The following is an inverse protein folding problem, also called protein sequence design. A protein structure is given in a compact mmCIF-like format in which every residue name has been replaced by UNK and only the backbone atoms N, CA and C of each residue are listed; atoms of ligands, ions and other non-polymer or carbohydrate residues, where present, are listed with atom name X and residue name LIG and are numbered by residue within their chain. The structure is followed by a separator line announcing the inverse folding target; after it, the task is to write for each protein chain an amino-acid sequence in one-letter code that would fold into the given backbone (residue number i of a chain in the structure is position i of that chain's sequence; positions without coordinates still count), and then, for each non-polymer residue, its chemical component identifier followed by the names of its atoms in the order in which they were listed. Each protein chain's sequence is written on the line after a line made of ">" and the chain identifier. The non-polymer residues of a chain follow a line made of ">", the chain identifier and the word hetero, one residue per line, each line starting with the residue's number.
data_IF_543730019667
#
_entry.id   IF_543730019667
#
_cell.length_a   1.000
_cell.length_b   1.000
_cell.length_c   1.000
_cell.angle_alpha   90.00
_cell.angle_beta   90.00
_cell.angle_gamma   90.00
#
_symmetry.space_group_name_H-M   'P 1'
#
loop_
_entity.id
_entity.type
_entity.pdbx_description
1 polymer ?
#
# COMPACT_ATOMS: atom_id res chain seq x y z
N UNK A 1 20.50 5.81 -8.17
CA UNK A 1 19.68 4.74 -8.58
C UNK A 1 18.94 4.54 -9.60
N UNK A 2 18.39 3.16 -9.85
CA UNK A 2 17.56 2.64 -11.10
C UNK A 2 16.41 2.62 -10.42
N UNK A 3 15.54 3.08 -11.69
CA UNK A 3 13.69 2.75 -11.85
C UNK A 3 13.73 1.86 -12.49
N UNK A 4 13.34 0.73 -12.15
CA UNK A 4 12.37 -0.29 -13.37
C UNK A 4 10.65 -0.30 -13.36
N UNK A 5 10.12 0.06 -14.45
CA UNK A 5 8.81 -0.19 -14.70
C UNK A 5 8.22 -1.56 -15.14
N UNK A 6 7.09 -2.05 -14.44
CA UNK A 6 6.29 -3.02 -15.12
C UNK A 6 5.68 -2.92 -16.59
N UNK A 7 5.00 -4.09 -17.29
CA UNK A 7 3.82 -3.65 -18.21
C UNK A 7 3.11 -3.47 -17.37
N UNK A 8 1.72 -2.24 -17.47
CA UNK A 8 0.88 -1.44 -17.05
C UNK A 8 -0.01 -2.49 -17.75
N UNK A 9 -1.56 -2.78 -16.94
CA UNK A 9 -2.75 -2.91 -17.68
C UNK A 9 -4.07 -2.13 -17.05
N UNK A 10 -4.95 -2.34 -17.79
CA UNK A 10 -6.23 -1.96 -17.31
C UNK A 10 -7.06 -2.94 -17.51
N UNK A 11 -8.18 -3.50 -16.00
CA UNK A 11 -8.84 -4.34 -15.80
C UNK A 11 -10.21 -3.91 -15.61
N UNK A 12 -11.26 -4.95 -16.02
CA UNK A 12 -13.09 -4.38 -15.60
C UNK A 12 -12.86 -5.92 -15.06
N UNK A 13 -13.21 -5.45 -13.96
CA UNK A 13 -13.82 -6.82 -12.92
C UNK A 13 -15.10 -7.63 -13.63
N UNK A 14 -15.67 -8.66 -13.43
CA UNK A 14 -16.59 -9.11 -14.01
C UNK A 14 -17.41 -9.52 -12.93
N UNK A 15 -18.98 -9.17 -13.31
CA UNK A 15 -20.13 -9.12 -12.24
C UNK A 15 -20.12 -10.58 -11.89
N UNK A 16 -20.36 -10.95 -10.30
CA UNK A 16 -21.31 -11.96 -9.74
C UNK A 16 -22.46 -11.73 -9.57
N UNK A 17 -22.67 -10.82 -9.48
CA UNK A 17 -23.84 -10.42 -9.45
C UNK A 17 -24.40 -9.36 -10.72
N UNK A 18 -25.49 -9.56 -11.32
CA UNK A 18 -25.85 -8.71 -12.39
C UNK A 18 -26.53 -8.00 -11.52
N UNK A 19 -26.78 -6.17 -12.81
CA UNK A 19 -28.04 -5.17 -11.96
C UNK A 19 -29.17 -5.30 -11.73
N UNK A 20 -30.13 -6.11 -12.63
CA UNK A 20 -31.32 -6.58 -12.89
C UNK A 20 -31.75 -7.96 -11.10
N UNK A 21 -30.52 -8.79 -10.96
CA UNK A 21 -30.83 -8.94 -9.39
C UNK A 21 -30.38 -8.47 -8.33
N UNK A 22 -29.39 -7.31 -8.68
CA UNK A 22 -29.15 -6.28 -7.63
C UNK A 22 -30.42 -5.89 -7.42
N UNK A 23 -31.25 -5.20 -8.19
CA UNK A 23 -32.32 -4.14 -7.93
C UNK A 23 -33.42 -4.85 -7.49
N UNK A 24 -33.59 -6.34 -7.67
CA UNK A 24 -34.11 -6.79 -7.15
C UNK A 24 -34.50 -7.20 -5.60
N UNK A 25 -33.21 -7.47 -5.34
CA UNK A 25 -32.44 -7.51 -4.20
C UNK A 25 -32.98 -6.41 -3.04
N UNK A 26 -32.86 -4.98 -3.53
CA UNK A 26 -32.62 -4.16 -2.56
C UNK A 26 -34.11 -3.51 -3.02
N UNK A 27 -34.81 -3.57 -4.24
CA UNK A 27 -36.43 -3.91 -3.88
C UNK A 27 -36.98 -4.50 -2.78
N UNK A 28 -36.89 -5.73 -2.54
CA UNK A 28 -37.23 -6.53 -1.18
C UNK A 28 -36.54 -6.00 0.18
N UNK A 29 -35.32 -4.78 0.11
CA UNK A 29 -34.63 -4.75 1.14
C UNK A 29 -35.25 -3.02 1.46
N UNK A 30 -35.78 -2.61 0.53
CA UNK A 30 -36.56 -1.20 0.67
C UNK A 30 -36.88 -0.44 1.68
N UNK A 31 -37.78 -1.14 1.86
CA UNK A 31 -37.71 -0.60 3.92
C UNK A 31 -36.94 -0.17 5.06
N UNK A 32 -35.85 -0.93 5.15
CA UNK A 32 -35.02 -0.86 5.90
C UNK A 32 -34.04 -0.20 5.18
N UNK A 33 -33.82 0.05 3.84
CA UNK A 33 -32.74 0.93 3.52
C UNK A 33 -33.21 2.42 4.29
N UNK A 34 -34.62 3.12 4.19
CA UNK A 34 -34.89 3.83 3.85
C UNK A 34 -35.58 4.10 5.43
N UNK A 35 -35.59 3.28 6.39
CA UNK A 35 -36.21 3.35 8.08
C UNK A 35 -34.60 4.03 9.02
N UNK A 36 -33.49 3.43 8.16
CA UNK A 36 -32.08 3.34 8.72
C UNK A 36 -32.11 3.77 10.36
N UNK A 37 -31.49 3.47 10.73
CA UNK A 37 -31.06 3.69 12.27
C UNK A 37 -32.00 3.25 13.46
N UNK A 38 -31.82 4.01 14.60
CA UNK A 38 -32.69 4.32 16.13
C UNK A 38 -33.94 4.54 15.43
N UNK A 39 -34.17 5.55 14.70
CA UNK A 39 -35.55 6.06 14.47
C UNK A 39 -36.43 5.18 13.56
N UNK A 40 -35.80 4.06 13.04
CA UNK A 40 -36.40 3.22 12.40
C UNK A 40 -37.69 2.57 13.55
N UNK A 41 -37.49 2.35 14.81
CA UNK A 41 -38.16 1.98 15.52
C UNK A 41 -39.73 2.52 15.89
N UNK A 42 -39.80 3.76 15.70
CA UNK A 42 -40.47 4.38 15.82
C UNK A 42 -41.84 4.67 15.41
N UNK A 43 -41.13 4.39 13.73
CA UNK A 43 -41.87 4.72 12.40
C UNK A 43 -41.74 4.26 11.18
N UNK A 44 -41.56 2.74 11.27
CA UNK A 44 -41.47 1.81 10.10
C UNK A 44 -42.23 2.23 8.49
N UNK A 45 -41.96 2.77 7.27
CA UNK A 45 -42.79 3.19 5.77
C UNK A 45 -43.47 1.17 6.10
N UNK A 46 -44.73 1.53 5.54
CA UNK A 46 -45.28 -0.01 4.93
C UNK A 46 -44.48 0.03 3.44
N UNK A 47 -44.46 -1.18 2.68
CA UNK A 47 -43.47 -1.09 1.74
C UNK A 47 -44.22 -0.38 0.27
N UNK A 48 -45.31 0.07 0.05
CA UNK A 48 -46.04 0.42 -0.90
C UNK A 48 -45.52 2.00 -0.34
N UNK A 49 -45.10 2.25 0.17
CA UNK A 49 -45.16 3.90 0.77
C UNK A 49 -43.70 4.35 0.61
N UNK A 50 -42.67 3.25 -0.14
CA UNK A 50 -41.23 3.37 -0.67
C UNK A 50 -41.09 3.34 -2.21
N UNK A 51 -40.84 3.87 -2.71
CA UNK A 51 -40.49 4.26 -3.80
C UNK A 51 -39.15 4.68 -4.53
N UNK A 52 -39.03 3.66 -5.60
CA UNK A 52 -37.36 3.83 -6.33
C UNK A 52 -37.09 5.11 -6.90
N UNK A 53 -36.61 6.00 -6.59
CA UNK A 53 -36.29 7.29 -7.10
C UNK A 53 -34.98 7.12 -8.40
N UNK A 54 -34.15 6.29 -8.61
CA UNK A 54 -33.04 6.52 -8.92
C UNK A 54 -32.54 5.01 -8.72
N UNK A 55 -31.40 4.74 -10.27
CA UNK A 55 -30.87 3.71 -10.05
C UNK A 55 -29.79 3.96 -10.83
N UNK A 56 -28.99 3.46 -10.75
CA UNK A 56 -27.25 3.64 -11.56
C UNK A 56 -26.34 2.89 -11.47
N UNK A 57 -25.64 2.15 -12.51
CA UNK A 57 -24.76 0.91 -12.90
C UNK A 57 -23.36 2.25 -12.64
N UNK A 58 -22.45 1.66 -11.79
CA UNK A 58 -20.99 2.43 -12.03
C UNK A 58 -20.18 1.83 -12.06
N UNK A 59 -18.50 2.38 -12.66
CA UNK A 59 -16.96 1.69 -12.42
C UNK A 59 -16.63 2.60 -11.54
N UNK A 60 -16.26 1.92 -10.40
CA UNK A 60 -14.92 2.37 -9.51
C UNK A 60 -13.94 1.93 -9.72
N UNK A 61 -12.95 2.95 -9.88
CA UNK A 61 -11.42 2.80 -10.16
C UNK A 61 -10.42 2.01 -8.58
N UNK A 62 -9.60 1.41 -8.09
CA UNK A 62 -8.28 0.99 -7.75
C UNK A 62 -7.17 0.40 -8.19
N UNK A 63 -6.33 1.27 -7.86
CA UNK A 63 -4.94 0.98 -7.41
C UNK A 63 -4.32 -0.68 -7.48
N UNK A 64 -3.82 -1.39 -8.25
CA UNK A 64 -2.80 -2.45 -7.42
C UNK A 64 -1.33 -2.09 -7.40
N UNK A 65 -0.88 -2.11 -6.45
CA UNK A 65 0.82 -1.60 -6.97
C UNK A 65 1.63 -2.63 -5.91
N UNK A 66 2.89 -3.18 -6.30
CA UNK A 66 3.65 -3.50 -5.92
C UNK A 66 5.07 -3.64 -6.25
N UNK A 67 6.05 -2.98 -5.31
CA UNK A 67 7.60 -2.25 -5.45
C UNK A 67 8.16 -3.54 -4.64
N UNK A 68 9.61 -2.74 -5.31
CA UNK A 68 10.90 -3.74 -4.22
C UNK A 68 11.47 -2.50 -4.44
N UNK A 69 12.07 -2.24 -2.71
CA UNK A 69 13.46 -1.30 -3.26
C UNK A 69 14.67 -2.62 -2.59
N UNK A 70 15.81 -2.46 -2.84
CA UNK A 70 16.73 -2.65 -2.75
C UNK A 70 18.41 -2.18 -3.15
N UNK A 71 18.81 -2.31 -1.57
CA UNK A 71 19.87 -1.59 -1.90
C UNK A 71 21.22 -2.40 -1.72
N UNK A 72 22.13 -2.65 -2.18
CA UNK A 72 23.72 -3.51 -1.83
C UNK A 72 24.83 -2.09 -1.40
N UNK A 73 25.98 -2.40 -0.55
CA UNK A 73 26.45 -1.75 0.29
C UNK A 73 27.30 -2.21 1.19
N UNK A 74 28.44 -1.47 1.17
CA UNK A 74 30.07 -1.70 2.24
C UNK A 74 30.13 -1.25 3.25
N UNK A 75 29.89 -1.06 4.63
CA UNK A 75 30.04 -0.29 5.56
C UNK A 75 31.54 -1.14 6.00
N UNK A 76 32.66 -0.40 6.55
CA UNK A 76 33.46 -0.91 7.86
C UNK A 76 33.21 -0.23 9.28
N UNK A 77 33.34 -1.43 9.54
CA UNK A 77 33.30 -1.99 10.81
C UNK A 77 34.43 -2.75 12.05
N UNK A 78 34.28 -2.88 13.18
CA UNK A 78 35.44 -2.83 13.53
C UNK A 78 34.21 -3.97 14.68
N UNK A 79 35.01 -5.21 14.68
CA UNK A 79 34.46 -6.74 15.47
C UNK A 79 35.39 -6.82 16.19
N UNK A 80 34.37 -6.83 17.81
CA UNK A 80 35.04 -7.24 18.90
C UNK A 80 35.12 -8.96 19.35
N UNK A 81 36.34 -9.37 19.05
CA UNK A 81 36.28 -10.70 20.03
C UNK A 81 36.66 -11.17 21.04
N UNK A 82 35.15 -11.84 21.79
CA UNK A 82 35.88 -11.74 23.48
C UNK A 82 36.57 -13.01 23.82
N UNK A 83 37.39 -12.56 24.92
CA UNK A 83 38.50 -13.76 24.99
C UNK A 83 38.00 -14.29 26.47
N UNK A 84 37.81 -15.19 27.03
CA UNK A 84 37.51 -15.48 28.38
C UNK A 84 38.80 -15.92 28.82
N UNK A 85 39.58 -16.22 28.56
CA UNK A 85 40.90 -16.81 29.25
C UNK A 85 41.76 -15.81 29.97
N UNK A 86 41.72 -15.50 31.32
CA UNK A 86 42.70 -14.51 31.45
C UNK A 86 44.06 -14.65 30.86
N UNK A 87 44.90 -16.01 30.91
CA UNK A 87 46.11 -15.73 30.53
C UNK A 87 46.56 -15.66 28.88
N UNK A 88 45.43 -15.35 28.08
CA UNK A 88 45.78 -15.08 26.76
C UNK A 88 46.07 -13.44 26.91
N UNK A 89 47.21 -13.46 26.24
CA UNK A 89 48.01 -12.09 25.88
C UNK A 89 47.43 -11.36 24.39
N UNK A 90 47.73 -11.98 24.03
CA UNK A 90 47.71 -12.11 22.26
C UNK A 90 47.26 -13.22 21.61
N UNK A 91 46.35 -12.77 20.48
CA UNK A 91 45.88 -14.10 19.28
C UNK A 91 46.54 -13.58 18.13
N UNK A 92 47.01 -14.33 17.44
CA UNK A 92 47.21 -14.85 15.74
C UNK A 92 46.32 -14.85 15.30
N UNK A 93 45.63 -14.13 14.30
CA UNK A 93 44.46 -14.57 13.10
C UNK A 93 44.93 -14.26 11.75
N UNK A 94 44.86 -14.52 10.65
CA UNK A 94 45.20 -14.84 9.37
C UNK A 94 46.97 -13.98 9.72
N UNK A 95 47.71 -14.46 10.21
CA UNK A 95 48.66 -14.00 10.11
C UNK A 95 49.14 -12.74 10.73
N UNK A 96 48.50 -12.13 11.78
CA UNK A 96 48.49 -10.85 11.96
C UNK A 96 47.84 -10.94 13.56
N UNK A 97 49.03 -10.34 14.51
CA UNK A 97 48.86 -10.53 15.85
C UNK A 97 48.14 -9.38 16.28
N UNK A 98 46.89 -10.04 17.50
CA UNK A 98 46.24 -8.92 18.18
C UNK A 98 46.42 -9.32 19.65
N UNK A 99 47.03 -7.86 20.36
CA UNK A 99 46.67 -7.56 21.82
C UNK A 99 45.13 -7.64 22.69
N UNK A 100 45.23 -8.78 23.37
CA UNK A 100 43.56 -8.57 24.14
C UNK A 100 43.86 -7.67 25.16
N UNK A 101 43.14 -6.94 24.64
CA UNK A 101 42.73 -5.36 25.93
C UNK A 101 41.62 -5.66 26.70
N UNK A 102 41.45 -4.83 28.02
CA UNK A 102 40.06 -4.87 28.49
C UNK A 102 38.89 -3.79 27.26
N UNK A 103 37.85 -4.71 26.93
CA UNK A 103 37.03 -4.08 25.83
C UNK A 103 36.07 -2.89 26.65
N UNK A 104 36.14 -1.78 26.14
CA UNK A 104 35.43 -0.80 26.71
C UNK A 104 34.03 -1.37 25.83
N UNK A 105 32.97 -1.43 27.12
CA UNK A 105 31.40 -1.63 26.50
C UNK A 105 30.91 -1.14 25.18
N UNK A 106 30.07 -2.10 24.67
CA UNK A 106 29.77 -1.25 23.19
C UNK A 106 29.01 0.30 23.88
N UNK A 107 29.36 1.58 23.29
CA UNK A 107 28.56 2.37 22.90
C UNK A 107 27.07 2.28 22.92
N UNK A 108 26.36 2.38 23.55
CA UNK A 108 24.37 1.75 23.51
C UNK A 108 24.33 3.30 22.70
N UNK A 109 23.46 3.01 21.80
CA UNK A 109 22.69 3.92 20.67
C UNK A 109 21.79 4.29 21.89
N UNK A 110 21.77 5.94 21.95
CA UNK A 110 21.24 6.96 22.48
C UNK A 110 19.58 6.34 22.35
N UNK A 111 19.25 5.96 23.29
CA UNK A 111 17.53 5.42 23.52
C UNK A 111 17.19 4.58 24.51
N UNK A 112 17.97 3.65 25.21
CA UNK A 112 17.93 2.67 25.96
C UNK A 112 17.68 2.98 27.62
N UNK A 113 16.42 2.82 28.39
CA UNK A 113 16.21 3.54 29.97
C UNK A 113 17.54 2.92 30.58
N UNK A 114 17.96 3.80 31.11
CA UNK A 114 19.21 3.56 32.50
C UNK A 114 18.95 2.66 33.45
N UNK A 115 17.48 2.29 33.46
CA UNK A 115 16.99 1.21 34.54
C UNK A 115 18.23 -0.11 34.18
N UNK A 116 18.51 -0.84 33.31
CA UNK A 116 19.35 -1.54 33.15
C UNK A 116 20.88 -1.57 33.88
N UNK A 117 21.70 -0.51 33.63
CA UNK A 117 22.50 -0.56 34.16
C UNK A 117 22.94 -0.43 35.82
N UNK A 118 22.03 -0.18 36.95
CA UNK A 118 21.99 -0.16 37.91
C UNK A 118 21.83 -1.61 38.70
N UNK A 119 21.32 -2.21 37.83
CA UNK A 119 21.05 -4.24 38.46
C UNK A 119 22.09 -4.98 37.85
N UNK A 120 23.32 -4.31 37.24
CA UNK A 120 24.54 -5.05 36.38
C UNK A 120 25.69 -4.90 37.69
N UNK A 121 25.41 -3.68 38.14
CA UNK A 121 26.90 -2.55 39.11
C UNK A 121 26.57 -3.32 40.30
N UNK A 122 25.32 -4.18 40.71
CA UNK A 122 24.67 -4.42 42.52
C UNK A 122 25.05 -6.37 42.17
N UNK A 123 25.33 -6.94 41.36
CA UNK A 123 25.30 -7.92 41.67
C UNK A 123 26.72 -8.69 41.00
N UNK A 124 27.95 -7.81 41.47
CA UNK A 124 29.32 -7.86 40.96
C UNK A 124 29.66 -8.46 39.22
N UNK A 125 28.77 -8.53 38.42
CA UNK A 125 29.02 -8.97 37.30
C UNK A 125 29.80 -8.17 36.44
N UNK A 126 30.92 -6.95 36.79
CA UNK A 126 31.48 -6.24 35.73
C UNK A 126 32.66 -6.96 35.67
N UNK A 127 32.51 -8.11 34.88
CA UNK A 127 34.07 -8.58 34.24
C UNK A 127 34.38 -7.60 33.05
N UNK A 128 35.10 -7.43 33.38
CA UNK A 128 35.55 -6.20 31.73
C UNK A 128 35.91 -7.15 31.05
N UNK A 129 35.10 -7.32 30.04
CA UNK A 129 35.37 -8.17 28.60
C UNK A 129 36.66 -7.64 27.99
N UNK A 130 37.42 -8.56 28.29
CA UNK A 130 38.81 -9.03 27.72
C UNK A 130 38.33 -9.28 26.25
N UNK A 131 39.54 -9.06 25.43
CA UNK A 131 39.04 -9.19 23.98
C UNK A 131 39.84 -8.46 23.15
N UNK A 132 39.95 -8.71 21.65
CA UNK A 132 40.77 -7.48 20.49
C UNK A 132 39.99 -7.15 19.74
N UNK A 133 39.98 -6.67 18.81
CA UNK A 133 39.25 -5.67 17.92
C UNK A 133 40.15 -6.03 16.62
N UNK A 134 38.86 -6.27 15.55
CA UNK A 134 39.46 -6.58 14.18
C UNK A 134 38.78 -5.87 12.88
N UNK A 135 39.36 -4.98 12.45
CA UNK A 135 38.93 -4.08 11.23
C UNK A 135 38.30 -5.20 10.03
N UNK A 136 37.14 -4.69 9.92
CA UNK A 136 36.82 -5.18 8.42
C UNK A 136 35.98 -4.55 7.84
N UNK A 137 34.94 -5.03 6.46
CA UNK A 137 34.24 -4.45 5.82
C UNK A 137 32.88 -5.54 5.85
N UNK A 138 31.70 -5.02 6.21
CA UNK A 138 30.28 -5.77 6.04
C UNK A 138 29.68 -5.65 4.36
N UNK A 139 29.43 -6.38 4.04
CA UNK A 139 28.23 -6.28 2.62
C UNK A 139 27.01 -6.50 2.84
N UNK A 140 26.46 -5.84 3.22
CA UNK A 140 25.08 -5.79 3.11
C UNK A 140 23.76 -5.43 2.12
N UNK A 141 22.82 -6.15 2.18
CA UNK A 141 21.74 -6.10 1.36
C UNK A 141 20.93 -5.91 2.30
N UNK A 142 20.15 -5.00 1.95
CA UNK A 142 18.77 -4.34 2.71
C UNK A 142 17.31 -4.25 1.13
N UNK A 143 16.57 -5.57 1.44
CA UNK A 143 15.60 -4.98 0.39
C UNK A 143 13.92 -5.43 1.11
N UNK A 144 13.09 -4.31 0.44
CA UNK A 144 12.11 -4.09 0.98
C UNK A 144 10.72 -4.12 0.35
N UNK A 145 10.02 -5.16 0.10
CA UNK A 145 8.87 -5.18 -0.52
C UNK A 145 7.59 -5.21 0.05
N UNK A 146 6.71 -4.21 -0.81
CA UNK A 146 4.95 -3.74 -0.58
C UNK A 146 4.25 -4.35 -1.75
N UNK A 147 3.25 -4.44 -0.87
CA UNK A 147 2.14 -4.71 -1.98
C UNK A 147 0.78 -4.06 -1.40
N UNK A 148 0.14 -3.10 -1.98
CA UNK A 148 -0.74 -1.88 -2.03
C UNK A 148 -2.04 -2.07 -3.19
N UNK A 149 -3.39 -1.90 -2.52
CA UNK A 149 -4.70 -1.96 -3.00
C UNK A 149 -5.09 -0.29 -2.43
N UNK A 150 -5.39 0.24 -3.82
CA UNK A 150 -5.49 1.44 -3.21
C UNK A 150 -6.54 2.00 -3.63
N UNK A 151 -8.04 2.76 -3.26
CA UNK A 151 -9.03 3.64 -3.86
C UNK A 151 -8.15 4.46 -5.20
N UNK A 152 -8.55 4.53 -6.23
CA UNK A 152 -8.14 5.53 -7.10
C UNK A 152 -8.63 6.85 -7.35
N UNK A 153 -9.30 7.51 -6.41
CA UNK A 153 -10.07 8.30 -6.13
C UNK A 153 -9.44 9.33 -4.99
N UNK A 154 -9.42 8.29 -4.00
CA UNK A 154 -9.06 9.10 -2.71
C UNK A 154 -7.56 8.66 -1.90
N UNK A 155 -6.98 7.34 -2.98
CA UNK A 155 -5.84 6.90 -2.38
C UNK A 155 -5.82 6.43 -0.70
N UNK A 156 -6.71 5.93 -0.37
CA UNK A 156 -7.17 4.92 0.84
C UNK A 156 -6.67 3.74 0.24
N UNK A 157 -6.17 2.54 1.52
CA UNK A 157 -6.27 1.24 1.38
C UNK A 157 -7.72 0.64 0.78
N UNK A 158 -7.49 0.31 0.17
CA UNK A 158 -8.95 -1.29 -0.25
C UNK A 158 -8.69 -2.67 0.35
N UNK A 159 -9.32 -2.65 1.80
CA UNK A 159 -9.22 -3.89 2.30
C UNK A 159 -9.23 -5.15 1.47
N UNK A 160 -10.32 -4.85 1.05
CA UNK A 160 -10.67 -6.21 -0.46
C UNK A 160 -10.11 -6.24 -1.87
N UNK A 161 -8.72 -5.35 -1.60
CA UNK A 161 -8.08 -5.38 -3.12
C UNK A 161 -7.78 -6.55 -3.66
N UNK A 162 -6.84 -7.40 -2.39
CA UNK A 162 -6.16 -8.91 -3.25
C UNK A 162 -7.45 -9.92 -3.41
N UNK A 163 -8.29 -9.80 -3.16
CA UNK A 163 -9.73 -10.55 -2.96
C UNK A 163 -10.22 -10.17 -4.10
N UNK A 164 -10.53 -8.85 -4.93
CA UNK A 164 -11.26 -8.57 -5.90
C UNK A 164 -10.15 -8.65 -7.30
N UNK A 165 -8.29 -8.41 -7.12
CA UNK A 165 -7.94 -8.90 -8.28
C UNK A 165 -7.37 -10.21 -8.29
N UNK A 166 -7.99 -11.31 -7.89
CA UNK A 166 -7.92 -12.91 -7.45
C UNK A 166 -9.08 -12.75 -8.45
N UNK A 167 -10.33 -12.23 -8.72
CA UNK A 167 -11.41 -12.26 -9.36
C UNK A 167 -11.64 -12.17 -10.86
N UNK A 168 -12.52 -13.25 -11.62
CA UNK A 168 -12.37 -12.84 -13.14
C UNK A 168 -12.69 -11.64 -13.72
N UNK A 169 -11.88 -11.22 -14.32
CA UNK A 169 -11.76 -9.97 -15.64
C UNK A 169 -11.28 -10.03 -16.53
N UNK A 170 -11.66 -8.91 -17.19
CA UNK A 170 -11.38 -8.56 -19.03
C UNK A 170 -10.26 -7.43 -18.61
N UNK A 171 -9.14 -7.64 -19.53
CA UNK A 171 -8.52 -6.96 -19.68
C UNK A 171 -8.73 -5.92 -21.02
N UNK A 172 -8.46 -3.96 -20.52
CA UNK A 172 -9.20 -3.39 -21.39
C UNK A 172 -7.95 -2.39 -22.03
N UNK A 173 -8.24 -2.75 -23.32
CA UNK A 173 -7.21 -1.43 -24.28
C UNK A 173 -7.14 -0.16 -24.58
N UNK A 174 -9.01 -0.18 -24.38
CA UNK A 174 -9.56 1.08 -24.72
C UNK A 174 -10.60 1.70 -23.73
N UNK A 175 -10.14 2.56 -22.82
CA UNK A 175 -11.55 3.28 -21.88
C UNK A 175 -12.59 3.38 -22.29
N UNK A 176 -12.74 3.60 -23.45
CA UNK A 176 -13.95 3.66 -24.30
C UNK A 176 -14.92 2.73 -24.05
N UNK A 177 -14.10 1.42 -24.08
CA UNK A 177 -14.87 -0.10 -23.75
C UNK A 177 -15.57 -0.31 -22.72
N UNK A 178 -15.15 0.61 -21.92
CA UNK A 178 -15.82 0.79 -20.30
C UNK A 178 -16.98 1.36 -20.04
N UNK A 179 -17.53 2.57 -20.94
CA UNK A 179 -18.04 3.01 -21.11
C UNK A 179 -19.37 3.19 -22.17
N UNK A 180 -19.34 1.24 -22.05
CA UNK A 180 -20.97 0.53 -23.13
C UNK A 180 -21.90 0.81 -22.10
N UNK A 181 -23.19 0.95 -22.72
CA UNK A 181 -24.33 1.24 -22.00
C UNK A 181 -24.62 2.55 -21.29
N UNK A 182 -24.69 2.35 -20.24
CA UNK A 182 -25.52 3.45 -19.41
C UNK A 182 -24.82 3.74 -18.10
N UNK A 183 -23.54 2.69 -18.15
CA UNK A 183 -22.48 3.00 -16.82
C UNK A 183 -21.98 4.03 -16.72
N UNK A 184 -21.95 4.55 -15.24
CA UNK A 184 -21.31 5.88 -15.10
C UNK A 184 -19.59 5.31 -14.47
N UNK A 185 -18.78 6.24 -15.33
CA UNK A 185 -17.45 5.86 -14.50
C UNK A 185 -17.16 6.52 -13.93
N UNK A 186 -16.62 6.26 -12.81
CA UNK A 186 -15.62 7.34 -11.53
C UNK A 186 -14.50 7.17 -12.33
N UNK A 187 -14.47 8.54 -12.57
CA UNK A 187 -12.78 8.86 -12.87
C UNK A 187 -11.82 8.89 -11.79
N UNK A 188 -10.77 8.15 -11.85
CA UNK A 188 -9.61 8.28 -11.35
C UNK A 188 -9.02 9.45 -11.19
N UNK A 189 -8.79 9.84 -10.07
CA UNK A 189 -8.30 11.21 -9.43
C UNK A 189 -6.79 11.32 -8.83
N UNK A 190 -5.96 10.07 -8.73
CA UNK A 190 -4.99 9.25 -8.85
C UNK A 190 -4.21 8.98 -9.90
N UNK A 191 -2.75 9.53 -10.43
CA UNK A 191 -2.66 8.85 -11.54
C UNK A 191 -1.13 7.51 -10.83
N UNK A 192 -0.61 7.21 -11.68
CA UNK A 192 0.68 6.50 -11.81
C UNK A 192 1.88 6.87 -11.11
N UNK A 193 1.67 7.55 -11.40
CA UNK A 193 3.56 8.64 -10.44
C UNK A 193 2.76 8.55 -9.02
N UNK A 194 1.67 9.50 -8.93
CA UNK A 194 1.26 9.78 -7.83
C UNK A 194 1.18 8.40 -7.02
N UNK A 195 0.43 7.29 -7.01
CA UNK A 195 0.30 5.71 -6.80
C UNK A 195 2.09 5.54 -6.13
N UNK A 196 2.52 5.01 -7.20
CA UNK A 196 3.80 5.20 -7.37
C UNK A 196 4.62 5.61 -5.77
N UNK A 197 5.14 7.16 -6.31
CA UNK A 197 5.47 7.92 -4.89
C UNK A 197 4.90 7.63 -3.82
N UNK A 198 3.65 7.43 -3.72
CA UNK A 198 2.78 7.43 -2.25
C UNK A 198 3.90 5.97 -1.98
N UNK A 199 4.18 5.09 -2.30
CA UNK A 199 4.16 3.87 -2.07
C UNK A 199 5.60 3.92 -2.06
N UNK A 200 6.52 4.32 -2.66
CA UNK A 200 8.07 4.01 -2.59
C UNK A 200 8.79 5.30 -2.08
N UNK A 201 7.63 6.38 -1.48
CA UNK A 201 8.54 7.33 -0.57
C UNK A 201 8.15 6.89 1.12
N UNK A 202 7.77 5.48 0.95
CA UNK A 202 7.54 4.69 2.82
C UNK A 202 9.11 3.60 2.41
N UNK A 203 8.94 3.30 1.52
CA UNK A 203 10.12 1.98 1.30
C UNK A 203 11.65 2.92 1.15
N UNK A 204 11.68 3.44 0.65
CA UNK A 204 12.64 4.50 0.45
C UNK A 204 13.33 5.44 1.76
N UNK A 205 14.94 4.82 2.40
CA UNK A 205 15.81 5.40 3.16
C UNK A 205 17.02 5.45 2.95
N UNK A 206 17.61 6.89 3.89
CA UNK A 206 18.91 6.83 3.97
C UNK A 206 19.81 6.06 4.16
N UNK A 207 20.58 5.42 3.40
CA UNK A 207 21.34 4.30 3.83
C UNK A 207 23.01 4.61 4.55
N UNK A 208 23.25 4.49 5.59
CA UNK A 208 24.59 4.56 6.06
C UNK A 208 25.69 3.81 5.87
N UNK A 209 26.34 3.99 4.55
CA UNK A 209 27.26 3.33 4.19
C UNK A 209 28.83 3.87 3.68
N UNK A 210 29.47 3.25 3.55
CA UNK A 210 31.11 4.06 3.29
C UNK A 210 30.94 4.20 1.52
N UNK A 211 30.57 2.95 1.42
CA UNK A 211 29.93 2.74 -0.35
C UNK A 211 28.41 2.28 -1.26
N UNK A 212 28.04 2.48 -1.56
CA UNK A 212 26.83 2.10 -2.35
C UNK A 212 27.23 1.65 -3.60
N UNK A 213 26.81 0.24 -3.40
CA UNK A 213 27.01 -0.75 -4.58
C UNK A 213 25.98 -0.94 -5.53
N UNK A 214 24.86 -0.90 -5.29
CA UNK A 214 23.46 -1.03 -5.82
C UNK A 214 22.69 -0.18 -5.44
N UNK A 215 21.57 0.63 -6.01
CA UNK A 215 20.18 1.12 -5.40
C UNK A 215 19.08 1.09 -6.70
N UNK A 216 18.47 0.62 -6.34
CA UNK A 216 17.43 -0.27 -7.60
C UNK A 216 16.06 -0.08 -6.83
N UNK A 217 14.84 0.71 -7.54
CA UNK A 217 13.44 0.23 -6.89
C UNK A 217 12.99 -0.01 -8.35
N UNK A 218 12.22 -1.33 -8.14
CA UNK A 218 11.67 -2.10 -8.89
C UNK A 218 9.80 -2.22 -8.99
N UNK A 219 9.25 -1.47 -9.91
CA UNK A 219 7.38 -1.54 -9.22
C UNK A 219 6.96 -2.62 -10.66
N UNK A 220 6.92 -3.77 -9.78
CA UNK A 220 6.45 -5.10 -10.09
C UNK A 220 5.26 -5.47 -10.87
N UNK A 221 4.23 -4.27 -10.36
CA UNK A 221 2.89 -4.47 -10.83
C UNK A 221 2.48 -2.97 -10.70
N UNK A 222 1.52 -2.39 -11.35
CA UNK A 222 1.00 -1.12 -11.57
C UNK A 222 -0.18 -1.32 -12.33
N UNK A 223 -1.36 -1.78 -12.00
CA UNK A 223 -2.33 -1.99 -12.66
C UNK A 223 -3.55 -1.22 -11.99
N UNK A 224 -4.45 -0.90 -13.28
CA UNK A 224 -5.92 -0.37 -12.42
C UNK A 224 -7.21 -0.61 -12.63
N UNK A 225 -7.66 -1.37 -11.51
CA UNK A 225 -8.89 -2.08 -12.07
C UNK A 225 -9.83 -1.18 -11.97
N UNK A 226 -11.26 -2.05 -12.37
CA UNK A 226 -12.73 -0.96 -12.49
C UNK A 226 -13.29 -2.30 -11.95
N UNK A 227 -14.44 -1.91 -10.91
CA UNK A 227 -15.08 -2.87 -10.20
C UNK A 227 -16.60 -2.13 -10.43
N UNK A 228 -17.31 -3.55 -10.77
CA UNK A 228 -18.84 -2.84 -10.96
C UNK A 228 -19.65 -2.23 -9.67
N UNK A 229 -20.47 -1.16 -9.49
CA UNK A 229 -20.86 -0.86 -8.17
C UNK A 229 -22.59 -0.69 -8.45
N UNK A 230 -23.59 -1.18 -7.74
CA UNK A 230 -25.44 -0.98 -8.27
C UNK A 230 -25.41 -0.07 -7.09
N UNK A 231 -26.16 1.26 -7.24
CA UNK A 231 -26.88 1.98 -6.44
C UNK A 231 -28.36 2.14 -6.56
N UNK A 232 -29.01 1.93 -5.48
CA UNK A 232 -30.72 2.26 -5.75
C UNK A 232 -31.36 2.77 -4.77
N UNK A 233 -31.75 4.08 -5.35
CA UNK A 233 -32.48 5.22 -3.90
C UNK A 233 -33.29 5.04 -4.24
N UNK A 234 -33.93 4.47 -2.82
CA UNK A 234 -35.62 5.16 -2.39
C UNK A 234 -36.05 6.39 -1.35
N UNK A 235 -37.15 6.85 -1.62
CA UNK A 235 -37.71 7.68 -1.24
C UNK A 235 -38.75 7.04 -0.48
N UNK A 236 -39.00 7.73 0.95
CA UNK A 236 -40.79 7.67 1.87
C UNK A 236 -40.90 9.06 2.09
N UNK A 237 -41.76 9.33 0.66
CA UNK A 237 -41.96 10.78 0.57
C UNK A 237 -43.37 11.38 1.68
N UNK A 238 -43.74 10.92 2.00
CA UNK A 238 -44.35 10.92 3.62
C UNK A 238 -43.85 11.61 4.86
N UNK A 239 -42.59 10.81 4.47
CA UNK A 239 -41.27 11.56 5.86
C UNK A 239 -40.27 12.54 5.35
N UNK A 240 -40.22 12.57 4.18
CA UNK A 240 -39.16 13.47 3.49
C UNK A 240 -37.65 12.57 3.78
N UNK A 241 -37.72 11.44 3.57
CA UNK A 241 -36.48 10.63 3.91
C UNK A 241 -36.21 9.81 2.38
N UNK A 242 -35.07 9.70 1.96
CA UNK A 242 -34.21 9.22 1.33
C UNK A 242 -33.43 7.82 1.97
N UNK A 243 -32.69 6.51 0.98
CA UNK A 243 -31.94 6.02 1.32
C UNK A 243 -31.66 5.06 0.45
N UNK A 244 -30.45 5.30 0.37
CA UNK A 244 -29.57 4.20 -0.26
C UNK A 244 -29.11 2.86 -0.71
N UNK A 245 -29.39 1.65 -1.60
CA UNK A 245 -28.32 0.40 -1.17
C UNK A 245 -27.77 0.74 -2.24
N UNK A 246 -26.52 -0.03 -2.13
CA UNK A 246 -25.07 -0.05 -3.12
C UNK A 246 -24.78 -1.58 -2.82
N UNK A 247 -24.44 -2.18 -3.89
CA UNK A 247 -24.35 -3.13 -4.37
C UNK A 247 -22.76 -3.40 -4.77
N UNK A 248 -22.05 -4.20 -3.96
CA UNK A 248 -20.90 -4.08 -4.77
C UNK A 248 -20.97 -5.57 -5.71
N UNK A 249 -21.13 -5.46 -7.39
CA UNK A 249 -21.71 -6.08 -8.08
C UNK A 249 -20.15 -7.77 -8.26
N UNK A 250 -19.04 -7.35 -7.77
CA UNK A 250 -18.05 -8.31 -8.12
C UNK A 250 -18.59 -9.59 -6.57
N UNK A 251 -18.32 -9.29 -5.25
CA UNK A 251 -18.76 -9.75 -3.92
C UNK A 251 -20.24 -9.95 -4.13
N UNK A 252 -21.09 -9.07 -4.47
CA UNK A 252 -22.94 -9.45 -4.50
C UNK A 252 -23.37 -8.80 -2.63
N UNK A 253 -21.92 -7.75 -1.68
CA UNK A 253 -22.45 -7.85 -0.57
C UNK A 253 -23.20 -6.04 -0.80
N UNK A 254 -24.20 -5.97 -0.09
CA UNK A 254 -24.88 -4.76 0.17
C UNK A 254 -24.30 -3.81 0.88
N UNK A 255 -24.51 -2.87 1.01
CA UNK A 255 -23.89 -1.74 2.19
C UNK A 255 -25.31 -0.89 2.17
N UNK A 256 -25.32 0.34 3.20
CA UNK A 256 -25.61 1.54 2.54
C UNK A 256 -25.14 3.22 1.89
N UNK A 257 -24.82 2.83 0.69
CA UNK A 257 -24.29 3.59 0.23
C UNK A 257 -25.06 5.25 -0.24
N UNK A 258 -24.44 5.40 -1.25
CA UNK A 258 -24.68 7.10 -2.09
C UNK A 258 -24.44 7.15 -3.36
N UNK A 259 -25.34 7.83 -4.01
CA UNK A 259 -25.68 7.08 -5.53
C UNK A 259 -24.94 8.95 -5.59
N UNK A 260 -24.37 8.79 -6.82
CA UNK A 260 -23.85 9.90 -7.11
C UNK A 260 -24.24 10.63 -8.23
N UNK A 261 -25.35 10.84 -8.94
CA UNK A 261 -26.28 11.35 -9.95
C UNK A 261 -25.56 12.30 -11.01
N UNK A 262 -24.27 11.97 -10.89
CA UNK A 262 -23.17 12.86 -12.25
C UNK A 262 -22.80 12.18 -12.79
N UNK A 263 -22.66 12.56 -13.88
CA UNK A 263 -21.34 11.99 -14.96
C UNK A 263 -20.24 12.75 -14.87
N UNK A 264 -18.93 11.78 -14.83
CA UNK A 264 -18.31 12.53 -14.98
C UNK A 264 -17.57 13.18 -16.62
N UNK A 265 -17.28 14.37 -16.81
CA UNK A 265 -17.46 14.55 -18.18
C UNK A 265 -16.20 14.83 -18.38
N UNK A 266 -15.17 14.61 -17.67
CA UNK A 266 -14.00 14.65 -18.63
C UNK A 266 -13.05 13.36 -19.30
N UNK A 267 -12.63 13.13 -20.15
CA UNK A 267 -12.09 12.35 -21.27
C UNK A 267 -10.78 12.03 -20.26
N UNK A 268 -10.80 10.71 -19.72
CA UNK A 268 -10.07 9.91 -19.28
C UNK A 268 -9.30 9.35 -20.28
N UNK A 269 -7.44 9.44 -20.68
CA UNK A 269 -7.17 8.51 -21.12
C UNK A 269 -5.93 7.80 -20.45
N UNK A 270 -5.04 7.03 -20.96
CA UNK A 270 -3.99 5.90 -20.77
C UNK A 270 -3.05 6.69 -20.45
N UNK A 271 -2.50 7.47 -21.38
CA UNK A 271 -1.35 8.41 -20.84
C UNK A 271 -1.47 9.08 -19.91
N UNK A 272 -2.90 10.13 -19.77
CA UNK A 272 -3.02 10.33 -18.20
C UNK A 272 -2.87 10.23 -16.75
N UNK A 273 -3.32 8.68 -17.44
CA UNK A 273 -3.82 7.71 -16.25
C UNK A 273 -1.95 6.92 -15.62
N UNK A 274 -1.25 6.64 -16.80
CA UNK A 274 0.40 5.85 -16.43
C UNK A 274 1.18 7.41 -16.77
N UNK A 275 1.09 7.82 -16.46
CA UNK A 275 2.22 9.17 -16.61
C UNK A 275 3.34 9.12 -16.30
N UNK A 276 4.26 8.45 -15.51
CA UNK A 276 4.93 7.84 -15.21
C UNK A 276 6.21 7.27 -16.68
N UNK A 277 7.21 8.67 -16.55
CA UNK A 277 8.04 9.09 -17.57
C UNK A 277 9.43 9.28 -17.21
N UNK A 278 10.93 9.34 -17.99
CA UNK A 278 11.77 9.91 -17.77
C UNK A 278 12.14 11.33 -16.44
N UNK A 279 10.85 12.85 -16.85
CA UNK A 279 10.64 13.58 -16.17
C UNK A 279 10.17 13.70 -14.52
N UNK A 280 9.30 12.61 -14.60
CA UNK A 280 8.60 11.86 -13.75
C UNK A 280 9.66 11.14 -12.35
N UNK A 281 9.93 10.12 -13.11
CA UNK A 281 10.61 9.45 -12.53
C UNK A 281 11.53 9.66 -11.14
N UNK A 282 11.94 10.96 -11.43
CA UNK A 282 12.96 11.55 -10.44
C UNK A 282 12.34 11.88 -9.27
N UNK A 283 11.14 12.29 -9.56
CA UNK A 283 10.20 12.64 -8.44
C UNK A 283 9.80 11.66 -7.43
N UNK A 284 9.72 10.37 -8.10
CA UNK A 284 9.33 9.37 -7.09
C UNK A 284 10.00 8.67 -5.91
N UNK A 285 11.23 9.62 -6.18
CA UNK A 285 12.17 8.55 -5.40
C UNK A 285 12.98 9.99 -4.61
N UNK A 286 12.16 10.41 -3.75
CA UNK A 286 12.99 12.01 -3.28
C UNK A 286 13.86 11.93 -2.33
N UNK A 287 14.53 10.64 -1.44
CA UNK A 287 15.64 10.27 -0.92
C UNK A 287 16.75 10.06 -1.58
N UNK A 288 16.34 9.66 -3.02
CA UNK A 288 17.67 9.05 -3.92
C UNK A 288 18.76 9.90 -3.90
N UNK A 289 20.33 9.70 -3.71
CA UNK A 289 21.40 10.38 -3.34
C UNK A 289 21.68 10.98 -5.01
N UNK A 290 21.11 10.74 -6.01
CA UNK A 290 21.41 11.32 -7.46
C UNK A 290 20.54 10.84 -8.19
N UNK A 291 20.85 11.13 -9.50
CA UNK A 291 19.96 11.31 -10.58
C UNK A 291 19.35 9.86 -10.98
N UNK A 292 17.85 9.71 -10.60
CA UNK A 292 16.96 8.55 -10.94
C UNK A 292 16.90 8.22 -12.54
N UNK A 293 17.82 6.87 -12.83
CA UNK A 293 17.66 6.35 -14.04
C UNK A 293 16.44 5.79 -14.60
N UNK A 294 15.63 5.71 -15.28
CA UNK A 294 14.69 4.72 -16.13
C UNK A 294 15.22 3.45 -16.76
N UNK A 295 14.81 2.25 -16.58
CA UNK A 295 15.20 1.49 -16.63
C UNK A 295 14.17 0.57 -17.71
N UNK A 296 13.63 0.24 -18.63
CA UNK A 296 12.99 -0.29 -19.36
C UNK A 296 13.10 -2.21 -19.00
#
# INVERSE_FOLDING_TARGET
>A
MELRLPQTHIYALNPSLDFESAKQQAFDKRVGVVAGGLGGLLSRPKPDDVELVYDEARLESFWHIACTVRYVFERSRTFSVPITSAEVRSVTLLGQDFEVAAQQPPQQSPGQPALFQQIGHQIGLSSTARGFSIPGVEHCVDENRQERYLDAVNGQALQLGADYASKDKTEVHELSELAAGNTLIVPPQLSAARVAKSVLSTMAKPIQADKILEETATIEVLDLYFRPIYAFEFAWKAKNKTGVAEFDGVTGSMTNGQALHTRGDKPITRDLLFDINADTATSLMPVAAGNVKLVE
#
